data_IF_434932220923
#
_entry.id   IF_434932220923
#
_cell.length_a   1.000
_cell.length_b   1.000
_cell.length_c   1.000
_cell.angle_alpha   90.00
_cell.angle_beta   90.00
_cell.angle_gamma   90.00
#
_symmetry.space_group_name_H-M   'P 1'
#
loop_
_entity.id
_entity.type
_entity.pdbx_description
1 polymer ?
#
# COMPACT_ATOMS: atom_id res chain seq x y z
N UNK A 1 12.91 -19.96 29.81
CA UNK A 1 12.06 -19.48 28.57
C UNK A 1 10.65 -18.41 29.50
N UNK A 2 10.63 -18.68 30.03
CA UNK A 2 9.58 -17.34 31.27
C UNK A 2 10.04 -15.60 31.03
N UNK A 3 11.15 -15.30 30.21
CA UNK A 3 11.62 -14.01 31.05
C UNK A 3 11.31 -13.40 29.54
N UNK A 4 10.79 -14.49 28.31
CA UNK A 4 10.37 -13.56 26.93
C UNK A 4 9.35 -13.27 26.68
N UNK A 5 8.56 -14.01 27.08
CA UNK A 5 6.88 -14.26 27.05
C UNK A 5 6.33 -13.31 28.12
N UNK A 6 6.81 -12.80 29.11
CA UNK A 6 6.11 -11.79 29.96
C UNK A 6 5.62 -10.56 29.16
N UNK A 7 6.17 -9.74 28.24
CA UNK A 7 5.69 -8.52 27.39
C UNK A 7 4.78 -8.64 26.41
N UNK A 8 4.44 -10.00 26.29
CA UNK A 8 3.36 -10.27 25.18
C UNK A 8 1.97 -10.41 25.53
N UNK A 9 1.22 -9.49 25.15
CA UNK A 9 -0.54 -9.30 25.57
C UNK A 9 -0.80 -11.22 25.76
N UNK A 10 -1.69 -11.43 26.33
CA UNK A 10 -1.70 -12.85 26.11
C UNK A 10 -2.69 -13.37 25.05
N UNK A 11 -3.40 -12.68 24.16
CA UNK A 11 -3.87 -13.07 23.24
C UNK A 11 -2.82 -13.48 22.24
N UNK A 12 -1.62 -13.02 21.82
CA UNK A 12 -0.38 -13.33 21.42
C UNK A 12 0.30 -14.37 21.81
N UNK A 13 0.72 -14.48 22.87
CA UNK A 13 1.63 -15.20 23.65
C UNK A 13 1.15 -16.92 23.25
N UNK A 14 -0.61 -17.26 23.53
CA UNK A 14 -0.90 -18.60 23.06
C UNK A 14 0.08 -19.15 21.75
N UNK A 15 0.21 -18.05 20.52
CA UNK A 15 0.70 -18.85 19.12
C UNK A 15 1.77 -19.16 19.51
N UNK A 16 2.94 -18.63 20.60
CA UNK A 16 4.05 -19.19 20.81
C UNK A 16 4.20 -19.95 21.35
N UNK A 17 3.43 -20.42 22.52
CA UNK A 17 3.82 -21.74 23.38
C UNK A 17 4.19 -22.77 22.46
N UNK A 18 3.32 -22.84 21.28
CA UNK A 18 3.34 -24.20 20.50
C UNK A 18 4.92 -24.62 19.90
N UNK A 19 5.93 -23.85 19.93
CA UNK A 19 7.26 -23.77 19.56
C UNK A 19 7.88 -24.13 20.41
N UNK A 20 9.01 -25.17 20.45
CA UNK A 20 10.24 -26.03 21.18
C UNK A 20 11.56 -25.19 21.57
N UNK A 21 11.58 -24.27 20.74
CA UNK A 21 13.39 -23.29 20.81
C UNK A 21 13.02 -22.24 20.80
N UNK A 22 13.66 -21.33 21.88
CA UNK A 22 13.85 -19.81 21.84
C UNK A 22 14.15 -19.23 20.42
N UNK A 23 14.99 -20.15 19.60
CA UNK A 23 15.13 -19.22 18.10
C UNK A 23 13.82 -19.82 17.18
N UNK A 24 12.75 -20.85 16.91
CA UNK A 24 11.74 -20.61 16.84
C UNK A 24 11.05 -19.60 17.11
N UNK A 25 10.79 -19.53 18.41
CA UNK A 25 10.07 -18.31 18.66
C UNK A 25 10.57 -17.23 18.51
N UNK A 26 12.09 -16.81 18.69
CA UNK A 26 12.33 -15.52 17.71
C UNK A 26 11.96 -15.26 16.29
N UNK A 27 12.32 -16.54 15.45
CA UNK A 27 12.05 -16.40 13.60
C UNK A 27 10.55 -16.17 13.63
N UNK A 28 9.91 -16.90 14.37
CA UNK A 28 8.17 -16.28 14.35
C UNK A 28 7.34 -14.81 14.58
N UNK A 29 8.38 -14.39 16.16
CA UNK A 29 8.05 -13.27 16.28
C UNK A 29 8.75 -12.06 15.48
N UNK A 30 9.87 -12.46 14.66
CA UNK A 30 10.43 -11.33 13.57
C UNK A 30 9.68 -11.76 12.40
N UNK A 31 8.63 -13.26 11.79
CA UNK A 31 8.13 -13.13 10.68
C UNK A 31 6.90 -12.19 10.98
N UNK A 32 6.03 -12.08 12.32
CA UNK A 32 4.87 -10.70 12.82
C UNK A 32 5.03 -10.10 12.88
N UNK A 33 6.33 -9.78 13.29
CA UNK A 33 6.82 -8.18 13.84
C UNK A 33 8.03 -7.81 12.62
N UNK A 34 8.74 -8.57 11.93
CA UNK A 34 9.91 -7.77 11.25
C UNK A 34 8.79 -7.29 10.23
N UNK A 35 9.17 -5.69 9.89
CA UNK A 35 8.63 -4.68 8.62
C UNK A 35 9.32 -5.68 7.84
N UNK A 36 9.74 -6.51 7.21
CA UNK A 36 10.34 -6.94 6.29
C UNK A 36 9.82 -6.24 4.68
N UNK A 37 8.93 -6.04 4.71
CA UNK A 37 8.79 -5.66 3.37
C UNK A 37 7.46 -4.06 3.85
N UNK A 38 8.26 -3.13 4.14
CA UNK A 38 7.17 -1.32 3.83
C UNK A 38 6.17 -1.89 4.54
N UNK A 39 5.80 -2.61 4.75
CA UNK A 39 3.82 -3.28 4.50
C UNK A 39 2.89 -2.29 5.31
N UNK A 40 3.27 -1.53 6.64
CA UNK A 40 2.92 -0.67 7.31
C UNK A 40 2.57 0.79 6.41
N UNK A 41 4.31 1.27 5.77
CA UNK A 41 3.87 2.52 5.15
C UNK A 41 3.04 2.29 3.81
N UNK A 42 2.98 1.23 2.91
CA UNK A 42 2.46 1.04 1.74
C UNK A 42 0.72 1.03 2.22
N UNK A 43 0.71 0.04 3.22
CA UNK A 43 -0.99 0.28 3.88
C UNK A 43 -1.25 1.97 4.39
N UNK A 44 -0.49 2.69 4.83
CA UNK A 44 -0.48 4.35 5.22
C UNK A 44 -0.70 4.86 4.32
N UNK A 45 -0.20 4.94 3.08
CA UNK A 45 -0.09 5.71 1.76
C UNK A 45 -1.56 4.61 0.91
N UNK A 46 -1.77 3.64 0.81
CA UNK A 46 -2.84 3.19 0.27
C UNK A 46 -4.05 3.83 0.77
N UNK A 47 -4.06 4.08 2.40
CA UNK A 47 -5.21 4.40 3.25
C UNK A 47 -4.99 5.65 2.87
N UNK A 48 -4.35 6.47 2.65
CA UNK A 48 -4.10 7.99 1.86
C UNK A 48 -5.08 7.93 0.96
N UNK A 49 -4.51 7.48 -0.17
CA UNK A 49 -4.47 7.84 -1.88
C UNK A 49 -6.04 6.80 -1.41
N UNK A 50 -6.70 5.70 -0.94
CA UNK A 50 -8.08 5.90 -1.13
C UNK A 50 -8.87 6.59 -0.66
N UNK A 51 -8.62 7.66 0.67
CA UNK A 51 -9.67 8.73 0.71
C UNK A 51 -9.33 10.20 0.03
N UNK A 52 -8.17 10.00 -0.56
CA UNK A 52 -7.66 11.39 -1.24
C UNK A 52 -9.04 11.85 -2.39
N UNK A 53 -9.64 13.22 -2.10
CA UNK A 53 -10.45 13.80 -3.08
C UNK A 53 -10.14 15.02 -3.17
N UNK A 54 -10.64 15.71 -4.58
CA UNK A 54 -10.69 16.95 -4.75
C UNK A 54 -10.48 18.12 -3.94
N UNK A 55 -11.84 17.98 -3.44
CA UNK A 55 -12.70 18.96 -2.27
C UNK A 55 -12.31 20.28 -3.06
N UNK A 56 -11.51 20.70 -1.71
CA UNK A 56 -11.34 22.54 -2.31
C UNK A 56 -9.70 22.84 -2.69
N UNK A 57 -8.69 21.83 -3.27
CA UNK A 57 -8.14 21.84 -4.38
C UNK A 57 -8.03 22.03 -5.62
N UNK A 58 -7.31 22.84 -5.93
CA UNK A 58 -7.25 22.88 -7.61
C UNK A 58 -7.22 21.81 -8.03
N UNK A 59 -7.64 21.24 -9.32
CA UNK A 59 -7.24 20.02 -10.22
C UNK A 59 -5.80 19.67 -10.05
N UNK A 60 -5.25 20.89 -10.61
CA UNK A 60 -3.46 20.49 -10.22
C UNK A 60 -2.97 20.10 -9.36
N UNK A 61 -3.10 20.79 -8.20
CA UNK A 61 -2.83 20.33 -6.68
C UNK A 61 -2.94 19.49 -6.74
N UNK A 62 -4.44 18.90 -6.48
CA UNK A 62 -4.99 17.08 -6.28
C UNK A 62 -4.06 16.37 -6.74
N UNK A 63 -3.82 16.50 -8.34
CA UNK A 63 -2.78 15.91 -9.41
C UNK A 63 -1.94 15.68 -8.52
N UNK A 64 -1.06 17.08 -8.28
CA UNK A 64 0.14 16.68 -7.31
C UNK A 64 0.35 16.03 -6.09
N UNK A 65 -0.46 16.14 -5.17
CA UNK A 65 -0.17 15.35 -4.40
C UNK A 65 -0.38 13.60 -4.29
N UNK A 66 -1.79 13.66 -5.63
CA UNK A 66 -1.20 11.93 -6.47
C UNK A 66 -0.38 11.64 -6.44
N UNK A 67 0.46 12.22 -7.47
CA UNK A 67 1.79 11.95 -8.00
C UNK A 67 2.56 11.55 -7.15
N UNK A 68 2.71 12.54 -5.79
CA UNK A 68 3.78 12.64 -4.83
C UNK A 68 3.32 11.15 -3.93
N UNK A 69 2.38 10.84 -3.68
CA UNK A 69 1.90 9.12 -3.26
C UNK A 69 2.85 8.29 -3.95
N UNK A 70 1.76 8.22 -5.13
CA UNK A 70 2.00 7.38 -6.41
C UNK A 70 3.93 7.30 -6.41
N UNK A 71 4.41 7.82 -6.73
CA UNK A 71 5.92 7.95 -6.68
C UNK A 71 6.70 7.84 -5.35
N UNK A 72 5.91 8.11 -4.40
CA UNK A 72 6.10 7.03 -2.70
C UNK A 72 5.95 5.43 -2.86
N UNK A 73 4.79 5.08 -3.11
CA UNK A 73 4.51 3.74 -3.81
C UNK A 73 5.18 2.94 -4.71
N UNK A 74 5.82 3.58 -5.66
CA UNK A 74 6.70 3.32 -6.84
C UNK A 74 8.01 2.65 -6.08
N UNK A 75 8.67 3.38 -5.00
CA UNK A 75 9.83 3.14 -4.60
C UNK A 75 9.46 1.55 -3.30
N UNK A 76 8.61 1.26 -3.39
CA UNK A 76 8.44 0.13 -2.33
C UNK A 76 8.04 -0.92 -3.56
N UNK A 77 7.34 -0.66 -4.69
CA UNK A 77 7.18 -1.64 -5.72
C UNK A 77 8.29 -2.24 -6.68
N UNK A 78 9.35 -1.72 -6.60
CA UNK A 78 10.59 -2.37 -7.16
C UNK A 78 10.48 -3.81 -7.48
N UNK A 79 9.72 -4.34 -8.76
CA UNK A 79 9.59 -5.49 -9.45
C UNK A 79 10.53 -5.90 -10.22
N UNK A 80 11.34 -7.18 -10.31
CA UNK A 80 12.37 -7.42 -10.98
C UNK A 80 11.44 -8.16 -11.70
N UNK A 81 11.35 -7.49 -13.43
CA UNK A 81 10.53 -8.53 -14.26
C UNK A 81 11.51 -9.11 -14.86
N UNK A 82 11.09 -10.18 -15.46
CA UNK A 82 12.20 -11.31 -15.99
C UNK A 82 11.56 -11.09 -17.87
N UNK A 83 10.25 -10.63 -17.92
CA UNK A 83 9.84 -10.10 -19.52
C UNK A 83 9.34 -8.67 -19.50
N UNK A 84 10.23 -8.64 -20.28
CA UNK A 84 10.35 -6.82 -20.89
C UNK A 84 8.73 -6.49 -21.43
N UNK A 85 8.00 -7.31 -21.58
CA UNK A 85 6.78 -7.00 -22.23
C UNK A 85 6.09 -7.30 -21.35
N UNK A 86 5.81 -8.46 -20.24
CA UNK A 86 4.57 -7.79 -19.01
C UNK A 86 5.22 -6.61 -18.21
N UNK A 87 6.31 -6.41 -17.95
CA UNK A 87 7.17 -5.50 -17.28
C UNK A 87 5.98 -4.03 -17.79
N UNK A 88 6.06 -3.97 -19.23
CA UNK A 88 5.17 -2.71 -19.98
C UNK A 88 4.05 -3.00 -19.99
N UNK A 89 3.35 -4.22 -20.21
CA UNK A 89 1.67 -4.25 -19.71
C UNK A 89 1.40 -4.06 -18.17
N UNK A 90 2.15 -4.17 -17.23
CA UNK A 90 1.82 -4.34 -15.86
C UNK A 90 1.82 -2.60 -15.89
N UNK A 91 3.28 -1.87 -16.39
CA UNK A 91 2.98 -0.39 -15.94
C UNK A 91 1.67 0.33 -16.64
N UNK A 92 1.20 -0.31 -17.96
CA UNK A 92 0.23 0.09 -18.97
C UNK A 92 -1.58 0.31 -17.60
N UNK A 93 -0.85 -1.27 -17.21
CA UNK A 93 -2.38 -1.49 -15.99
C UNK A 93 -2.24 -0.68 -14.86
N UNK A 94 -1.16 -0.36 -14.28
CA UNK A 94 -0.54 0.75 -13.25
C UNK A 94 -1.12 2.14 -13.64
N UNK A 95 -1.24 2.62 -14.76
CA UNK A 95 -1.28 3.94 -14.92
C UNK A 95 -2.78 4.05 -15.28
N UNK A 96 -3.14 3.03 -16.10
CA UNK A 96 -5.16 2.90 -16.12
C UNK A 96 -5.70 2.98 -14.57
N UNK A 97 -4.91 2.07 -13.55
CA UNK A 97 -5.47 2.64 -12.48
C UNK A 97 -5.52 3.91 -11.54
N UNK A 98 -4.51 4.56 -12.16
CA UNK A 98 -3.93 5.79 -11.53
C UNK A 98 -5.30 6.74 -12.21
N UNK A 99 -5.04 6.87 -13.64
CA UNK A 99 -6.08 7.36 -14.11
C UNK A 99 -7.70 7.48 -13.35
N UNK A 100 -8.14 5.84 -13.07
CA UNK A 100 -9.53 5.92 -12.87
C UNK A 100 -9.10 6.51 -11.35
N UNK A 101 -8.27 6.33 -10.67
CA UNK A 101 -8.58 6.97 -9.27
C UNK A 101 -8.30 8.51 -9.45
N UNK A 102 -7.60 9.36 -10.23
CA UNK A 102 -7.80 10.94 -10.21
C UNK A 102 -9.48 11.35 -10.65
N UNK A 103 -9.73 10.39 -11.67
CA UNK A 103 -11.00 10.96 -12.21
C UNK A 103 -12.04 10.74 -11.18
N UNK A 104 -12.25 9.69 -10.50
CA UNK A 104 -13.47 9.32 -9.15
C UNK A 104 -12.97 10.11 -8.34
N UNK A 105 -11.69 10.57 -7.54
CA UNK A 105 -11.74 11.81 -7.00
C UNK A 105 -11.74 13.27 -7.32
N UNK A 106 -11.83 13.59 -8.50
CA UNK A 106 -12.82 14.73 -9.16
C UNK A 106 -14.10 14.94 -8.33
N UNK A 107 -14.30 16.93 -8.30
CA UNK A 107 -15.22 17.24 -8.02
C UNK A 107 -16.90 16.76 -8.81
N UNK A 108 -17.79 16.52 -8.58
CA UNK A 108 -19.19 16.45 -9.68
C UNK A 108 -18.54 17.27 -11.06
N UNK A 109 -18.75 18.78 -10.31
CA UNK A 109 -18.89 20.16 -11.22
C UNK A 109 -17.99 19.24 -12.37
N UNK A 110 -17.13 18.59 -12.33
CA UNK A 110 -15.87 17.82 -13.39
C UNK A 110 -16.48 16.52 -14.54
N UNK A 111 -17.79 15.77 -13.67
CA UNK A 111 -18.55 14.64 -13.68
C UNK A 111 -18.54 14.85 -15.57
N UNK A 112 -19.08 15.53 -16.33
CA UNK A 112 -19.02 15.73 -17.81
C UNK A 112 -17.47 15.49 -18.63
N UNK A 113 -16.24 15.66 -17.79
CA UNK A 113 -15.18 14.85 -18.32
C UNK A 113 -14.75 13.89 -17.58
N UNK A 114 -15.75 13.23 -16.78
CA UNK A 114 -15.68 11.66 -16.43
C UNK A 114 -16.28 10.69 -17.36
N UNK A 115 -17.56 11.61 -17.84
CA UNK A 115 -18.46 11.04 -18.82
C UNK A 115 -17.69 10.88 -20.44
N UNK A 116 -16.83 11.48 -20.52
CA UNK A 116 -16.41 11.69 -22.06
C UNK A 116 -15.30 10.65 -21.91
N UNK A 117 -14.45 10.70 -20.72
CA UNK A 117 -13.50 9.46 -21.13
C UNK A 117 -13.79 7.87 -21.19
N UNK A 118 -15.07 8.00 -20.99
CA UNK A 118 -15.63 6.68 -21.16
C UNK A 118 -16.88 6.45 -22.27
N UNK A 119 -17.40 7.17 -22.96
CA UNK A 119 -18.12 7.03 -23.87
C UNK A 119 -17.49 6.90 -25.39
#
# INVERSE_FOLDING_TARGET
>A
MSWLVNPLTNDIGENFLLYDTAQEIWEAAKELYSSKENTSEILEIESVLHDLRQGKLNVTQYYGILTRYWQRLDVFEEYHWECPNDARRFKEIVEKKRIFKFLMGLNKNLDEVRGRSWG
#
